data_IF_248210381319
#
_entry.id   IF_248210381319
#
_cell.length_a   1.000
_cell.length_b   1.000
_cell.length_c   1.000
_cell.angle_alpha   90.00
_cell.angle_beta   90.00
_cell.angle_gamma   90.00
#
_symmetry.space_group_name_H-M   'P 1'
#
loop_
_entity.id
_entity.type
_entity.pdbx_description
1 polymer ?
#
# COMPACT_ATOMS: atom_id res chain seq x y z
N UNK A 1 -21.59 1.86 7.81
CA UNK A 1 -21.17 1.95 6.82
C UNK A 1 -21.39 3.19 6.55
N UNK A 2 -19.96 3.61 6.19
CA UNK A 2 -19.47 5.43 6.00
C UNK A 2 -20.25 5.47 4.52
N UNK A 3 -20.71 6.63 4.16
CA UNK A 3 -21.56 7.09 3.13
C UNK A 3 -20.32 7.06 1.98
N UNK A 4 -20.56 7.29 0.46
CA UNK A 4 -19.81 7.63 -0.33
C UNK A 4 -19.38 9.10 -0.16
N UNK A 5 -20.11 9.90 0.10
CA UNK A 5 -19.56 11.20 0.94
C UNK A 5 -18.05 11.21 1.83
N UNK A 6 -18.56 10.45 2.95
CA UNK A 6 -18.07 10.49 4.15
C UNK A 6 -16.14 10.26 3.63
N UNK A 7 -16.30 8.90 2.42
CA UNK A 7 -15.16 8.19 1.86
C UNK A 7 -14.57 9.49 1.08
N UNK A 8 -15.00 9.84 0.42
CA UNK A 8 -14.56 11.30 -0.66
C UNK A 8 -13.96 12.33 0.52
N UNK A 9 -14.66 12.77 1.32
CA UNK A 9 -14.58 13.58 1.92
C UNK A 9 -12.92 13.48 2.75
N UNK A 10 -13.05 12.64 3.49
CA UNK A 10 -11.64 11.47 4.16
C UNK A 10 -10.59 11.10 3.34
N UNK A 11 -10.63 11.39 2.17
CA UNK A 11 -9.48 10.99 1.07
C UNK A 11 -8.32 12.45 0.21
N UNK A 12 -7.22 11.77 0.96
CA UNK A 12 -6.04 13.03 0.68
C UNK A 12 -6.41 13.84 -0.58
N UNK A 13 -6.79 13.04 -1.48
CA UNK A 13 -6.95 13.51 -3.45
C UNK A 13 -8.33 14.79 -3.21
N UNK A 14 -9.11 14.94 -2.32
CA UNK A 14 -10.35 15.74 -2.24
C UNK A 14 -9.83 16.44 -0.95
N UNK A 15 -8.69 16.56 -0.23
CA UNK A 15 -8.60 17.05 1.40
C UNK A 15 -9.13 18.76 0.66
N UNK A 16 -9.50 19.60 1.43
CA UNK A 16 -9.97 21.12 1.52
C UNK A 16 -10.42 21.81 0.57
N UNK A 17 -11.40 20.31 0.32
CA UNK A 17 -12.83 21.04 -1.39
C UNK A 17 -14.05 21.44 0.06
N UNK A 18 -15.01 22.56 -0.68
CA UNK A 18 -15.87 23.02 -0.43
C UNK A 18 -16.88 21.57 -0.70
N UNK A 19 -17.86 21.19 0.32
CA UNK A 19 -19.05 20.41 0.01
C UNK A 19 -19.42 20.10 -0.86
N UNK A 20 -19.72 21.21 -1.58
CA UNK A 20 -20.67 21.55 -2.95
C UNK A 20 -19.38 20.46 -4.28
N UNK A 21 -18.57 20.72 -3.67
CA UNK A 21 -17.63 20.61 -4.88
C UNK A 21 -16.97 18.78 -4.28
N UNK A 22 -17.28 18.15 -2.95
CA UNK A 22 -17.34 16.97 -2.72
C UNK A 22 -18.81 16.46 -3.60
N UNK A 23 -19.38 16.53 -3.28
CA UNK A 23 -21.02 16.40 -4.02
C UNK A 23 -21.23 16.24 -5.46
N UNK A 24 -20.24 16.81 -5.91
CA UNK A 24 -20.13 16.92 -7.37
C UNK A 24 -19.62 15.83 -8.00
N UNK A 25 -18.24 15.23 -6.84
CA UNK A 25 -17.32 14.60 -7.48
C UNK A 25 -18.37 12.98 -6.52
N UNK A 26 -19.12 12.71 -6.17
CA UNK A 26 -19.85 11.83 -5.38
C UNK A 26 -20.60 11.41 -6.60
N UNK A 27 -21.68 12.68 -7.26
CA UNK A 27 -22.71 12.80 -8.38
C UNK A 27 -21.65 11.63 -9.92
N UNK A 28 -20.22 11.72 -10.11
CA UNK A 28 -19.69 11.34 -11.09
C UNK A 28 -19.13 9.53 -10.44
N UNK A 29 -19.37 9.21 -9.37
CA UNK A 29 -18.36 8.15 -8.65
C UNK A 29 -19.38 7.05 -8.80
N UNK A 30 -18.64 5.96 -9.27
CA UNK A 30 -19.74 4.57 -9.55
C UNK A 30 -19.33 3.70 -8.62
N UNK A 31 -19.96 3.31 -7.83
CA UNK A 31 -19.75 2.11 -6.47
C UNK A 31 -19.81 0.94 -7.48
N UNK A 32 -18.74 0.18 -7.55
CA UNK A 32 -18.23 -0.81 -7.94
C UNK A 32 -17.79 -2.49 -6.59
N UNK A 33 -18.27 -3.27 -6.58
CA UNK A 33 -17.73 -4.69 -5.36
C UNK A 33 -17.41 -5.39 -6.12
N UNK A 34 -16.02 -6.04 -5.37
CA UNK A 34 -15.15 -7.01 -5.67
C UNK A 34 -14.78 -8.06 -4.81
N UNK A 35 -15.40 -9.52 -4.78
CA UNK A 35 -14.80 -10.76 -4.12
C UNK A 35 -13.39 -10.33 -3.54
N UNK A 36 -12.92 -11.48 -2.69
CA UNK A 36 -11.63 -11.71 -2.50
C UNK A 36 -11.05 -12.41 -3.79
N UNK A 37 -9.54 -11.68 -3.90
CA UNK A 37 -8.79 -12.86 -5.04
C UNK A 37 -9.53 -12.51 -6.61
N UNK A 38 -10.60 -11.06 -6.85
CA UNK A 38 -11.07 -10.88 -8.05
C UNK A 38 -10.19 -9.38 -8.22
N UNK A 39 -9.66 -9.81 -9.84
CA UNK A 39 -9.23 -9.07 -10.51
C UNK A 39 -9.96 -7.42 -10.99
N UNK A 40 -9.32 -6.40 -11.00
CA UNK A 40 -9.96 -5.21 -11.03
C UNK A 40 -9.93 -4.73 -12.15
N UNK A 41 -8.33 -4.97 -12.77
CA UNK A 41 -7.66 -4.99 -13.83
C UNK A 41 -6.32 -5.26 -14.10
N UNK A 42 -6.11 -5.81 -15.45
CA UNK A 42 -4.88 -6.38 -15.65
C UNK A 42 -3.89 -5.40 -16.50
N UNK A 43 -2.33 -5.39 -16.13
CA UNK A 43 -1.16 -5.16 -16.62
C UNK A 43 -1.73 -4.70 -18.58
N UNK A 44 -1.77 -4.03 -19.04
CA UNK A 44 -2.05 -3.49 -20.49
C UNK A 44 -2.90 -3.29 -20.61
N UNK A 45 -3.92 -3.38 -19.96
CA UNK A 45 -5.50 -2.95 -19.89
C UNK A 45 -6.13 -2.02 -20.47
N UNK A 46 -6.84 -1.42 -21.08
CA UNK A 46 -7.10 -0.11 -21.58
C UNK A 46 -8.05 0.89 -20.22
N UNK A 47 -6.97 1.48 -19.75
CA UNK A 47 -7.77 2.47 -18.16
C UNK A 47 -8.55 3.36 -18.72
N UNK A 48 -10.16 3.31 -18.40
CA UNK A 48 -10.84 4.36 -18.60
C UNK A 48 -11.25 5.39 -17.45
N UNK A 49 -10.38 5.44 -16.25
CA UNK A 49 -10.73 6.17 -15.02
C UNK A 49 -10.02 5.23 -13.69
N UNK A 50 -10.15 5.91 -12.70
CA UNK A 50 -9.68 5.63 -11.88
C UNK A 50 -10.33 5.22 -10.47
N UNK A 51 -9.89 4.43 -9.32
CA UNK A 51 -10.55 3.95 -8.31
C UNK A 51 -10.24 4.43 -6.62
N UNK A 52 -10.86 4.76 -6.14
CA UNK A 52 -10.86 5.34 -4.31
C UNK A 52 -11.38 3.94 -3.97
N UNK A 53 -10.34 3.21 -3.06
CA UNK A 53 -10.99 2.25 -1.95
C UNK A 53 -12.04 2.92 -0.93
N UNK A 54 -13.02 2.39 -1.24
CA UNK A 54 -14.35 2.69 -0.33
C UNK A 54 -14.12 2.11 1.20
N UNK A 55 -14.38 0.38 0.78
CA UNK A 55 -14.35 -0.77 1.99
C UNK A 55 -13.35 -1.94 1.21
N UNK A 56 -12.73 -2.28 2.28
CA UNK A 56 -11.38 -3.65 1.67
C UNK A 56 -10.05 -3.41 1.76
N UNK A 57 -9.59 -4.02 0.70
CA UNK A 57 -8.06 -3.71 0.47
C UNK A 57 -7.81 -4.46 -0.70
N UNK A 58 -6.82 -3.87 -1.56
CA UNK A 58 -6.29 -3.92 -2.96
C UNK A 58 -4.78 -3.99 -3.17
N UNK A 59 -4.30 -5.18 -3.81
CA UNK A 59 -2.71 -5.07 -3.87
C UNK A 59 -2.74 -4.66 -5.50
N UNK A 60 -1.52 -3.81 -5.72
CA UNK A 60 -1.31 -3.82 -7.01
C UNK A 60 0.22 -4.20 -7.40
N UNK A 61 0.74 -5.04 -8.02
CA UNK A 61 1.12 -6.50 -8.61
C UNK A 61 1.82 -6.70 -9.95
N UNK A 62 3.09 -6.45 -10.11
CA UNK A 62 3.24 -7.29 -11.01
C UNK A 62 4.03 -8.82 -10.86
N UNK A 63 3.73 -9.75 -11.99
CA UNK A 63 3.83 -10.64 -12.09
C UNK A 63 5.36 -11.22 -13.11
N UNK A 64 6.32 -11.70 -12.80
CA UNK A 64 7.77 -12.23 -13.81
C UNK A 64 6.83 -13.32 -14.46
N UNK A 65 7.96 -13.58 -15.82
CA UNK A 65 7.63 -14.69 -16.71
C UNK A 65 7.88 -15.97 -15.91
N UNK A 66 8.08 -16.24 -15.09
CA UNK A 66 8.43 -17.30 -13.94
C UNK A 66 7.07 -17.56 -13.19
N UNK A 67 6.33 -16.55 -13.41
CA UNK A 67 5.02 -16.75 -12.05
C UNK A 67 5.35 -16.15 -11.08
N UNK A 68 6.26 -15.30 -10.63
CA UNK A 68 6.56 -14.77 -9.36
C UNK A 68 5.86 -13.89 -9.43
N UNK A 69 5.43 -13.25 -8.08
CA UNK A 69 4.33 -11.74 -8.43
C UNK A 69 5.45 -10.99 -7.30
N UNK A 70 5.31 -9.93 -7.53
CA UNK A 70 5.80 -8.48 -6.93
C UNK A 70 4.34 -8.23 -6.35
N UNK A 71 4.48 -7.90 -5.39
CA UNK A 71 3.22 -6.57 -4.53
C UNK A 71 4.28 -5.40 -4.48
N UNK A 72 4.03 -4.12 -5.20
CA UNK A 72 4.10 -2.77 -5.63
C UNK A 72 3.86 -2.15 -4.08
N UNK A 73 2.48 -2.31 -3.99
CA UNK A 73 1.95 -1.43 -2.85
C UNK A 73 0.21 -2.10 -2.75
N UNK A 74 -0.65 -1.83 -1.10
CA UNK A 74 -1.84 -2.44 -0.40
C UNK A 74 -1.89 -1.10 -0.41
N UNK A 75 -3.31 -0.96 -1.26
CA UNK A 75 -4.26 0.37 -1.04
C UNK A 75 -5.60 -0.45 -0.13
N UNK A 76 -5.67 0.97 0.72
CA UNK A 76 -6.36 0.86 1.96
C UNK A 76 -7.61 1.61 1.64
N UNK A 77 -8.52 1.91 2.43
CA UNK A 77 -9.46 2.63 2.44
C UNK A 77 -9.29 4.12 2.29
N UNK A 78 -9.95 5.22 1.28
CA UNK A 78 -9.41 6.46 1.22
C UNK A 78 -8.35 6.57 0.26
N UNK A 79 -7.82 5.29 -0.22
CA UNK A 79 -6.62 5.35 -0.92
C UNK A 79 -7.03 5.62 -2.68
N UNK A 80 -6.97 6.40 -3.38
CA UNK A 80 -7.01 5.95 -4.66
C UNK A 80 -5.77 5.14 -5.09
N UNK A 81 -6.06 5.04 -6.64
CA UNK A 81 -5.14 3.84 -7.35
C UNK A 81 -5.61 3.92 -8.85
N UNK A 82 -4.59 3.53 -9.63
CA UNK A 82 -5.11 3.18 -11.18
C UNK A 82 -5.56 4.34 -11.58
N UNK A 83 -4.23 5.55 -11.53
CA UNK A 83 -4.52 6.96 -12.28
C UNK A 83 -3.81 7.18 -13.03
N UNK A 84 -2.70 6.38 -13.87
CA UNK A 84 -1.68 6.76 -14.41
C UNK A 84 -2.56 6.43 -16.35
N UNK A 85 -3.59 5.54 -16.39
CA UNK A 85 -4.19 6.20 -17.79
C UNK A 85 -4.83 7.16 -17.79
N UNK A 86 -5.37 7.89 -16.84
CA UNK A 86 -6.09 9.11 -16.85
C UNK A 86 -5.26 10.17 -17.38
N UNK A 87 -4.08 10.50 -16.77
CA UNK A 87 -3.62 11.56 -17.04
C UNK A 87 -2.44 10.91 -18.44
N UNK A 88 -2.12 10.25 -18.63
CA UNK A 88 -0.88 10.03 -19.50
C UNK A 88 -1.70 9.44 -20.82
N UNK A 89 -3.00 9.10 -20.88
CA UNK A 89 -3.83 8.06 -21.55
C UNK A 89 -2.92 6.91 -22.01
N UNK A 90 -2.25 6.31 -21.12
CA UNK A 90 -1.18 5.14 -21.65
C UNK A 90 -2.28 3.75 -20.83
N UNK A 91 -1.82 2.63 -20.82
CA UNK A 91 -2.48 1.63 -20.25
C UNK A 91 -2.31 1.62 -18.81
N UNK A 92 -2.65 0.55 -18.51
CA UNK A 92 -2.07 -0.08 -16.56
C UNK A 92 -0.95 -0.11 -16.85
N UNK A 93 -0.32 0.02 -16.05
CA UNK A 93 1.38 -0.21 -15.81
C UNK A 93 1.49 -1.61 -14.93
N UNK A 94 0.47 -1.95 -14.01
CA UNK A 94 0.70 -3.40 -12.98
C UNK A 94 -0.44 -3.83 -13.70
N UNK A 95 -1.03 -5.18 -12.76
CA UNK A 95 -2.21 -5.72 -12.41
C UNK A 95 -2.65 -5.48 -10.71
N UNK A 96 -3.91 -5.21 -10.95
CA UNK A 96 -4.67 -4.95 -9.96
C UNK A 96 -5.99 -6.19 -9.11
N UNK A 97 -5.91 -6.44 -7.97
CA UNK A 97 -6.42 -7.49 -6.91
C UNK A 97 -7.19 -6.96 -5.62
N UNK A 98 -8.54 -7.50 -6.08
CA UNK A 98 -8.91 -7.70 -4.79
C UNK A 98 -8.74 -7.91 -2.89
N UNK A 99 -8.15 -8.28 -2.42
CA UNK A 99 -7.45 -8.98 -1.38
C UNK A 99 -8.10 -9.34 0.02
N UNK A 100 -9.27 -8.72 -0.23
CA UNK A 100 -10.51 -8.81 0.47
C UNK A 100 -11.41 -8.60 -0.10
N UNK A 101 -12.71 -9.04 0.36
CA UNK A 101 -13.94 -8.46 -0.18
C UNK A 101 -13.93 -6.97 -0.37
N UNK A 102 -13.85 -6.12 -1.22
CA UNK A 102 -13.97 -4.34 -1.62
C UNK A 102 -14.91 -4.26 -2.33
N UNK A 103 -15.82 -2.57 -1.53
CA UNK A 103 -16.03 -1.70 -2.18
C UNK A 103 -15.36 -0.57 -2.79
N UNK A 104 -15.26 -0.39 -4.56
CA UNK A 104 -14.45 0.64 -5.27
C UNK A 104 -15.44 1.88 -5.21
N UNK A 105 -15.07 3.26 -5.12
CA UNK A 105 -15.72 3.95 -5.86
C UNK A 105 -14.86 4.14 -7.12
N UNK A 106 -15.03 3.87 -8.42
CA UNK A 106 -14.78 4.37 -10.18
C UNK A 106 -14.97 5.60 -10.10
N UNK A 107 -14.00 6.21 -10.97
CA UNK A 107 -14.12 7.54 -11.50
C UNK A 107 -14.10 7.41 -12.75
N UNK A 108 -15.09 7.82 -13.69
CA UNK A 108 -15.02 7.44 -15.17
C UNK A 108 -13.73 9.06 -15.55
N UNK A 109 -13.15 8.73 -16.53
CA UNK A 109 -11.95 9.80 -16.40
C UNK A 109 -12.59 10.98 -17.76
N UNK A 110 -13.06 11.26 -18.55
CA UNK A 110 -13.57 12.06 -19.36
C UNK A 110 -14.58 12.94 -18.43
N UNK A 111 -15.44 12.00 -17.33
CA UNK A 111 -16.29 13.13 -16.03
C UNK A 111 -15.53 13.85 -15.02
N UNK A 112 -14.13 12.87 -14.49
CA UNK A 112 -13.07 13.57 -13.29
C UNK A 112 -12.48 14.57 -14.18
N UNK A 113 -12.14 14.42 -16.02
CA UNK A 113 -11.45 15.64 -16.10
C UNK A 113 -11.99 16.70 -16.23
N UNK A 114 -13.57 16.60 -16.66
CA UNK A 114 -14.42 17.62 -16.52
C UNK A 114 -14.37 18.50 -15.30
N UNK A 115 -14.39 17.72 -13.96
CA UNK A 115 -14.05 18.08 -13.06
C UNK A 115 -12.79 19.45 -12.50
N UNK A 116 -11.78 18.62 -12.85
CA UNK A 116 -10.22 18.95 -13.00
C UNK A 116 -10.56 20.32 -13.40
N UNK A 117 -11.66 20.52 -14.84
CA UNK A 117 -11.23 21.82 -15.69
C UNK A 117 -12.35 22.63 -14.60
N UNK A 118 -13.12 22.50 -14.13
CA UNK A 118 -14.00 23.38 -13.37
C UNK A 118 -13.38 23.74 -11.86
N UNK A 119 -12.60 22.62 -11.36
CA UNK A 119 -11.92 22.88 -9.72
C UNK A 119 -10.54 22.48 -9.87
N UNK A 120 -9.72 23.68 -10.61
CA UNK A 120 -8.40 23.24 -10.56
C UNK A 120 -7.77 22.82 -9.74
N UNK A 121 -7.96 23.19 -8.31
CA UNK A 121 -7.85 22.79 -6.77
C UNK A 121 -7.30 21.42 -7.31
N UNK A 122 -8.31 20.21 -7.52
CA UNK A 122 -8.17 19.08 -7.42
C UNK A 122 -7.21 18.59 -8.50
N UNK A 123 -6.64 19.10 -9.62
CA UNK A 123 -5.60 18.61 -9.80
C UNK A 123 -4.07 19.22 -8.93
N UNK A 124 -3.68 20.07 -8.17
CA UNK A 124 -2.81 20.46 -7.20
C UNK A 124 -3.08 19.56 -5.89
N UNK A 125 -4.03 18.61 -5.77
CA UNK A 125 -4.59 17.54 -4.81
C UNK A 125 -4.00 16.55 -5.25
N UNK A 126 -3.92 15.87 -6.74
CA UNK A 126 -3.96 14.89 -7.60
C UNK A 126 -2.16 15.02 -7.38
N UNK A 127 -1.69 15.98 -7.58
CA UNK A 127 -0.23 16.45 -8.19
C UNK A 127 0.36 16.08 -6.56
N UNK A 128 0.01 16.61 -5.32
CA UNK A 128 0.21 16.08 -4.04
C UNK A 128 0.52 14.88 -3.72
N UNK A 129 -0.67 14.13 -4.06
CA UNK A 129 -0.53 12.51 -3.66
C UNK A 129 0.04 11.88 -4.80
N UNK A 130 0.51 12.21 -5.77
CA UNK A 130 1.43 11.45 -6.93
C UNK A 130 2.57 11.65 -6.23
N UNK A 131 3.18 12.96 -6.01
CA UNK A 131 4.21 13.81 -5.18
C UNK A 131 4.69 12.85 -3.88
N UNK A 132 3.76 12.59 -3.38
CA UNK A 132 4.28 11.71 -2.55
C UNK A 132 4.81 10.21 -2.44
N UNK A 133 3.71 9.59 -3.39
CA UNK A 133 3.35 8.08 -3.82
C UNK A 133 5.13 7.97 -4.61
N UNK A 134 5.84 8.85 -5.29
CA UNK A 134 6.63 8.98 -6.06
C UNK A 134 7.81 8.78 -5.10
N UNK A 135 8.07 9.68 -3.96
CA UNK A 135 8.88 9.40 -2.23
C UNK A 135 8.68 8.18 -1.88
N UNK A 136 7.64 7.60 -1.81
CA UNK A 136 7.20 6.63 -1.35
C UNK A 136 8.03 5.25 -1.84
N UNK A 137 7.83 5.38 -3.67
CA UNK A 137 8.52 4.58 -3.85
C UNK A 137 9.90 4.85 -4.36
N UNK A 138 10.48 5.58 -3.95
CA UNK A 138 11.88 6.17 -4.18
C UNK A 138 12.37 5.08 -2.94
N UNK A 139 11.61 5.11 -1.59
CA UNK A 139 12.32 4.78 -0.60
C UNK A 139 12.21 3.26 -0.71
N UNK A 140 10.84 2.43 -1.26
CA UNK A 140 10.77 1.45 -2.11
C UNK A 140 11.81 0.62 -2.37
N UNK A 141 12.54 1.01 -3.71
CA UNK A 141 13.67 0.76 -4.75
C UNK A 141 14.95 1.08 -4.03
N UNK A 142 15.10 1.77 -2.66
CA UNK A 142 16.38 2.02 -1.79
C UNK A 142 16.18 0.71 -0.92
N UNK A 143 14.86 0.62 -0.33
CA UNK A 143 14.73 -0.80 0.53
C UNK A 143 15.37 -2.38 -0.66
N UNK A 144 14.46 -2.12 -1.22
CA UNK A 144 14.50 -3.80 -1.85
C UNK A 144 15.92 -3.62 -2.95
N UNK A 145 17.24 -2.50 -2.98
CA UNK A 145 18.25 -2.59 -3.88
C UNK A 145 19.23 -2.48 -2.69
N UNK A 146 19.28 -2.00 -1.48
CA UNK A 146 19.99 -1.89 -0.51
C UNK A 146 20.47 -2.77 0.93
N UNK A 147 18.95 -2.98 1.08
CA UNK A 147 18.92 -3.60 2.26
C UNK A 147 18.31 -5.18 2.48
N UNK A 148 18.87 -5.80 2.92
CA UNK A 148 18.62 -7.17 3.14
C UNK A 148 16.92 -7.31 3.60
N UNK A 149 16.78 -8.58 3.56
CA UNK A 149 15.05 -8.76 4.21
C UNK A 149 14.85 -8.74 5.48
N UNK A 150 16.01 -9.19 6.08
CA UNK A 150 15.87 -8.72 7.89
C UNK A 150 15.36 -7.03 8.06
N UNK A 151 15.93 -6.30 7.19
CA UNK A 151 16.25 -4.70 7.53
C UNK A 151 14.73 -4.48 7.03
N UNK A 152 14.65 -5.04 5.36
CA UNK A 152 13.10 -4.14 5.20
C UNK A 152 12.20 -4.79 5.70
N UNK A 153 12.11 -6.16 6.27
CA UNK A 153 10.82 -6.26 6.98
C UNK A 153 11.24 -5.80 8.37
N UNK A 154 11.87 -5.04 9.10
CA UNK A 154 11.99 -4.32 10.65
C UNK A 154 11.51 -2.68 10.13
N UNK A 155 11.84 -1.93 9.12
CA UNK A 155 11.64 -1.26 8.56
C UNK A 155 10.04 -0.83 8.10
N UNK A 156 9.44 -1.82 7.34
CA UNK A 156 8.34 -2.07 7.28
C UNK A 156 7.43 -2.49 8.78
N UNK A 157 7.84 -3.24 9.71
CA UNK A 157 7.53 -3.12 10.92
C UNK A 157 7.08 -1.65 11.10
N UNK A 158 7.98 -1.48 11.60
CA UNK A 158 8.22 0.51 12.38
C UNK A 158 7.38 1.53 11.08
N UNK A 159 7.18 1.43 9.85
CA UNK A 159 6.06 2.12 9.11
C UNK A 159 4.75 1.73 9.61
N UNK A 160 4.43 0.29 9.96
CA UNK A 160 2.84 -0.11 10.21
C UNK A 160 2.92 1.17 11.64
N UNK A 161 3.54 0.74 12.54
CA UNK A 161 4.03 1.38 13.94
C UNK A 161 3.24 2.64 13.51
N UNK A 162 4.10 3.04 12.80
CA UNK A 162 3.51 4.98 12.20
C UNK A 162 2.15 5.25 12.28
N UNK A 163 1.79 3.99 11.53
CA UNK A 163 0.38 3.94 10.62
C UNK A 163 -0.46 3.70 11.25
N UNK A 164 -0.17 2.58 11.60
CA UNK A 164 -1.60 2.21 13.03
C UNK A 164 -1.66 3.19 14.54
N UNK A 165 -0.73 4.48 14.79
CA UNK A 165 -0.33 4.93 15.42
C UNK A 165 -0.31 3.80 17.42
N UNK A 166 0.41 2.95 17.12
CA UNK A 166 0.83 2.44 18.09
C UNK A 166 2.42 1.66 18.31
N UNK A 167 3.07 1.97 19.58
CA UNK A 167 4.27 1.66 19.60
C UNK A 167 4.28 0.47 19.67
N UNK A 168 3.84 -0.19 20.55
CA UNK A 168 4.11 -1.27 21.31
C UNK A 168 3.67 -3.29 20.70
N UNK A 169 2.95 -2.76 19.85
CA UNK A 169 2.63 -3.41 18.58
C UNK A 169 1.81 -3.48 17.22
N UNK A 170 1.89 -3.80 16.04
CA UNK A 170 0.95 -4.16 15.04
C UNK A 170 0.27 -5.18 14.71
N UNK A 171 -0.96 -4.81 14.09
CA UNK A 171 -1.56 -5.88 13.30
C UNK A 171 -1.22 -6.05 11.61
N UNK A 172 -0.75 -7.30 11.25
CA UNK A 172 -1.09 -7.84 9.86
C UNK A 172 -2.16 -7.66 9.26
N UNK A 173 -2.41 -6.83 8.13
CA UNK A 173 -3.36 -6.64 7.55
C UNK A 173 -3.74 -7.86 6.30
N UNK A 174 -2.54 -7.75 6.03
CA UNK A 174 -2.22 -9.07 5.00
C UNK A 174 -1.39 -10.53 5.50
N UNK A 175 -1.83 -10.95 4.06
CA UNK A 175 -1.32 -12.56 4.56
C UNK A 175 0.48 -12.48 4.79
N UNK A 176 1.18 -13.28 5.20
CA UNK A 176 2.44 -13.68 5.40
C UNK A 176 3.21 -13.82 3.96
N UNK A 177 2.12 -14.55 3.15
CA UNK A 177 2.76 -14.67 1.57
C UNK A 177 2.49 -13.34 0.94
N UNK A 178 1.64 -12.65 1.01
CA UNK A 178 1.60 -11.13 0.79
C UNK A 178 2.63 -10.66 0.97
N UNK A 179 3.07 -10.98 2.06
CA UNK A 179 4.14 -9.71 3.03
C UNK A 179 5.54 -9.84 2.76
N UNK A 180 5.57 -11.29 2.71
CA UNK A 180 6.72 -11.96 1.77
C UNK A 180 7.14 -11.27 0.18
N UNK A 181 5.48 -11.46 -0.86
CA UNK A 181 5.80 -10.57 -1.75
C UNK A 181 5.91 -9.03 -1.78
N UNK A 182 5.42 -8.33 -1.06
CA UNK A 182 5.98 -7.09 -0.11
C UNK A 182 7.01 -6.52 -0.72
N UNK A 183 8.03 -7.82 0.31
CA UNK A 183 9.59 -7.46 1.02
C UNK A 183 10.29 -8.12 -0.19
N UNK A 184 9.86 -8.76 -1.25
CA UNK A 184 10.57 -9.23 -2.69
C UNK A 184 11.34 -10.43 -2.25
N UNK A 185 10.78 -10.71 -1.28
CA UNK A 185 11.04 -12.84 -0.81
C UNK A 185 9.74 -13.65 -0.94
N UNK A 186 10.40 -14.88 -0.51
CA UNK A 186 9.41 -15.58 -0.49
C UNK A 186 8.91 -16.21 1.07
N UNK A 187 7.97 -16.49 1.32
CA UNK A 187 6.91 -17.27 2.42
C UNK A 187 7.93 -17.69 3.83
N UNK A 188 9.02 -19.17 3.08
CA UNK A 188 9.68 -19.80 3.69
C UNK A 188 10.97 -18.67 4.21
N UNK A 189 11.35 -17.92 3.61
CA UNK A 189 12.23 -17.17 3.92
C UNK A 189 11.98 -15.81 4.65
N UNK A 190 10.17 -15.52 4.54
CA UNK A 190 9.85 -14.55 5.33
C UNK A 190 9.68 -15.54 7.31
N UNK A 191 9.42 -16.62 6.84
CA UNK A 191 9.05 -17.07 8.56
C UNK A 191 10.09 -17.58 8.93
N UNK A 192 11.37 -18.04 8.43
CA UNK A 192 12.72 -18.17 8.88
C UNK A 192 12.97 -16.83 9.56
N UNK A 193 13.04 -15.76 9.21
CA UNK A 193 13.16 -13.80 9.83
C UNK A 193 12.79 -14.06 10.84
N UNK A 194 11.81 -14.02 10.92
CA UNK A 194 9.91 -13.81 11.71
C UNK A 194 10.63 -14.78 13.09
N UNK A 195 11.48 -15.78 12.83
CA UNK A 195 11.64 -16.88 13.77
C UNK A 195 12.99 -16.45 14.58
N UNK A 196 13.43 -15.81 14.05
CA UNK A 196 15.27 -15.19 14.30
C UNK A 196 15.22 -13.97 14.95
N UNK A 197 14.07 -13.63 14.38
CA UNK A 197 13.88 -12.15 15.39
C UNK A 197 12.66 -12.25 16.98
N UNK A 198 12.13 -13.11 16.70
CA UNK A 198 11.65 -13.93 17.90
C UNK A 198 12.62 -14.17 18.87
N UNK A 199 13.42 -15.37 18.39
CA UNK A 199 14.62 -15.68 18.98
C UNK A 199 15.75 -14.40 20.00
N UNK A 200 15.80 -13.73 19.33
CA UNK A 200 16.59 -12.60 19.36
C UNK A 200 15.62 -11.36 20.51
N UNK A 201 14.68 -11.78 20.83
CA UNK A 201 14.22 -10.95 21.88
C UNK A 201 13.80 -9.74 20.94
N UNK A 202 13.27 -9.58 19.93
CA UNK A 202 13.08 -7.96 18.88
C UNK A 202 11.88 -8.03 18.89
N UNK A 203 10.76 -8.98 18.50
CA UNK A 203 9.72 -8.77 18.52
C UNK A 203 9.05 -10.33 18.85
N UNK A 204 7.30 -10.59 19.29
CA UNK A 204 6.64 -11.35 19.58
C UNK A 204 5.82 -11.62 18.75
N UNK A 205 6.03 -12.92 18.15
CA UNK A 205 4.49 -13.01 16.83
C UNK A 205 3.71 -14.05 17.64
N UNK A 206 2.13 -13.57 17.68
CA UNK A 206 0.71 -14.30 18.00
C UNK A 206 -0.16 -13.77 16.81
N UNK A 207 -0.34 -14.82 15.64
CA UNK A 207 -1.06 -15.00 14.82
C UNK A 207 -1.11 -13.58 13.91
N UNK A 208 -1.64 -12.57 13.80
CA UNK A 208 -1.58 -11.59 13.14
C UNK A 208 -0.82 -10.40 13.34
N UNK A 209 -1.06 -10.72 15.05
CA UNK A 209 -0.52 -9.12 16.06
C UNK A 209 1.01 -9.82 16.02
N UNK A 210 1.77 -8.96 15.73
CA UNK A 210 3.02 -8.38 16.29
C UNK A 210 3.89 -7.32 16.95
N UNK A 211 4.47 -8.32 18.17
CA UNK A 211 4.67 -7.15 19.71
C UNK A 211 6.17 -7.05 19.33
N UNK A 212 6.23 -5.39 19.50
CA UNK A 212 7.78 -5.11 19.82
C UNK A 212 8.11 -5.30 21.42
N UNK A 213 9.25 -6.41 20.94
CA UNK A 213 10.35 -6.45 22.71
C UNK A 213 11.24 -5.04 22.64
N UNK A 214 11.81 -5.02 21.43
CA UNK A 214 13.04 -3.93 21.38
C UNK A 214 12.81 -3.52 20.38
N UNK A 215 12.22 -2.07 20.64
CA UNK A 215 12.45 -1.48 19.21
C UNK A 215 13.66 -0.63 18.97
N UNK A 216 14.66 0.01 19.88
CA UNK A 216 15.59 0.54 19.76
C UNK A 216 16.34 -0.85 18.84
N UNK A 217 16.57 -2.15 18.67
CA UNK A 217 16.79 -3.17 18.18
C UNK A 217 16.71 -3.10 16.98
N UNK A 218 14.88 -3.13 16.47
CA UNK A 218 14.41 -3.17 15.19
C UNK A 218 14.75 -1.74 14.34
N UNK A 219 14.97 -0.74 15.06
CA UNK A 219 15.32 0.89 14.68
C UNK A 219 16.87 0.01 13.92
N UNK A 220 17.52 -0.06 14.50
CA UNK A 220 19.02 -0.27 14.54
C UNK A 220 19.16 -1.55 13.20
N UNK A 221 18.55 -2.37 13.48
CA UNK A 221 18.33 -3.42 12.00
C UNK A 221 17.36 -2.90 11.13
N UNK A 222 16.74 -1.95 11.12
CA UNK A 222 16.44 -1.35 9.52
C UNK A 222 17.19 -0.93 8.99
N UNK A 223 17.97 0.23 9.88
CA UNK A 223 19.39 0.87 9.09
C UNK A 223 20.34 -0.15 8.83
N UNK A 224 21.49 -0.98 9.25
CA UNK A 224 22.09 -1.71 9.24
C UNK A 224 22.35 -2.80 8.96
N UNK A 225 21.53 -3.52 8.27
CA UNK A 225 20.95 -4.90 7.82
C UNK A 225 22.04 -5.93 8.28
N UNK A 226 23.28 -5.75 8.75
CA UNK A 226 24.55 -6.69 8.92
C UNK A 226 25.33 -6.61 10.60
N UNK A 227 24.31 -5.72 11.54
CA UNK A 227 24.73 -5.32 13.09
C UNK A 227 24.58 -6.56 13.65
N UNK A 228 24.09 -7.64 13.72
CA UNK A 228 23.65 -8.52 14.48
C UNK A 228 24.57 -10.07 14.44
N UNK A 229 25.42 -10.00 13.36
CA UNK A 229 26.42 -11.01 12.91
C UNK A 229 27.51 -10.88 13.78
N UNK A 230 27.95 -9.85 14.50
CA UNK A 230 29.10 -9.36 15.75
C UNK A 230 28.65 -10.08 16.56
N UNK A 231 27.62 -10.42 17.16
CA UNK A 231 27.16 -10.95 18.54
C UNK A 231 27.27 -12.38 18.71
N UNK A 232 27.34 -13.30 17.51
CA UNK A 232 27.07 -14.84 17.52
C UNK A 232 28.41 -14.88 17.56
N UNK A 233 29.53 -14.36 17.60
CA UNK A 233 30.75 -14.97 18.05
C UNK A 233 31.71 -14.23 19.33
N UNK A 234 30.92 -15.02 20.60
CA UNK A 234 31.82 -15.29 21.45
C UNK A 234 31.18 -16.20 22.27
N UNK A 235 31.98 -17.40 23.02
CA UNK A 235 31.70 -18.60 23.38
C UNK A 235 31.50 -18.37 24.74
#
# INVERSE_FOLDING_TARGET
MASDLDIISGALIFDGLPGKQLEQIKDVAISKNYTRGEIIFMEQDMGNGFYLVAEGMVKIFKVSPSGKEQILHVFGPGEPFGEVPVFSGKRFPANAEAIRKSRLLFFPRTAFLGLITAHPSLALNMLAVLSMRLRQFTHQIENLSLKEVPARLAAYLLYLSTEQKREDFITLDISKGQLASLLGTIPETLSRILNRMNKQGLIETKDRTIRFLNREGLESLSIDGKKNELMEKNP
#
